data_IF_818632453224
#
_entry.id   IF_818632453224
#
_cell.length_a   1.000
_cell.length_b   1.000
_cell.length_c   1.000
_cell.angle_alpha   90.00
_cell.angle_beta   90.00
_cell.angle_gamma   90.00
#
_symmetry.space_group_name_H-M   'P 1'
#
loop_
_entity.id
_entity.type
_entity.pdbx_description
1 polymer ?
#
# COMPACT_ATOMS: atom_id res chain seq x y z
N UNK A 1 14.93 -9.87 -7.91
CA UNK A 1 15.26 -8.68 -9.36
C UNK A 1 14.36 -7.17 -9.30
N UNK A 2 14.96 -6.38 -8.44
CA UNK A 2 14.92 -5.03 -8.94
C UNK A 2 15.97 -4.87 -8.65
N UNK A 3 17.30 -5.14 -9.27
CA UNK A 3 18.90 -4.65 -8.60
C UNK A 3 19.11 -3.42 -9.62
N UNK A 4 18.36 -3.14 -11.11
CA UNK A 4 18.59 -2.34 -11.90
C UNK A 4 17.46 -1.56 -12.44
N UNK A 5 16.26 -1.03 -11.90
CA UNK A 5 15.25 -0.67 -12.71
C UNK A 5 14.27 -0.99 -12.65
N UNK A 6 13.33 0.01 -13.88
CA UNK A 6 12.31 -0.91 -14.97
C UNK A 6 13.27 -0.84 -15.88
N UNK A 7 14.23 -0.37 -16.83
CA UNK A 7 15.36 -0.65 -17.10
C UNK A 7 16.29 -2.32 -17.08
N UNK A 8 16.30 -2.61 -16.34
CA UNK A 8 16.35 -3.55 -15.81
C UNK A 8 15.49 -5.11 -15.90
N UNK A 9 14.01 -5.15 -15.80
CA UNK A 9 13.18 -5.09 -15.92
C UNK A 9 12.82 -5.69 -17.33
N UNK A 10 13.58 -7.14 -18.68
CA UNK A 10 13.83 -7.08 -19.50
C UNK A 10 12.22 -8.00 -19.39
N UNK A 11 11.11 -7.96 -20.81
CA UNK A 11 10.09 -8.66 -20.74
C UNK A 11 10.56 -10.14 -20.42
N UNK A 12 12.07 -10.73 -21.59
CA UNK A 12 12.62 -12.23 -21.42
C UNK A 12 13.00 -12.80 -20.22
N UNK A 13 13.43 -11.89 -18.87
CA UNK A 13 13.42 -12.42 -18.26
C UNK A 13 12.11 -12.92 -16.89
N UNK A 14 11.01 -12.08 -17.35
CA UNK A 14 9.86 -12.42 -16.89
C UNK A 14 9.42 -13.55 -17.85
N UNK A 15 9.17 -13.43 -19.10
CA UNK A 15 8.90 -15.33 -19.56
C UNK A 15 9.51 -16.36 -19.33
N UNK A 16 11.26 -16.23 -19.34
CA UNK A 16 11.93 -17.27 -18.55
C UNK A 16 11.73 -17.84 -17.38
N UNK A 17 11.66 -17.12 -16.39
CA UNK A 17 11.29 -17.32 -14.68
C UNK A 17 9.42 -17.97 -15.06
N UNK A 18 8.67 -17.25 -15.51
CA UNK A 18 7.02 -17.67 -15.22
C UNK A 18 7.29 -18.69 -15.97
N UNK A 19 8.01 -19.09 -17.25
CA UNK A 19 7.94 -20.49 -17.83
C UNK A 19 7.17 -20.22 -19.19
N UNK A 20 6.21 -19.12 -19.37
CA UNK A 20 5.53 -18.90 -20.11
C UNK A 20 5.89 -18.01 -21.38
N UNK A 21 5.35 -17.76 -22.84
CA UNK A 21 6.18 -16.81 -23.78
C UNK A 21 5.53 -15.45 -23.57
N UNK A 22 6.41 -14.74 -23.94
CA UNK A 22 6.15 -13.46 -24.15
C UNK A 22 5.11 -12.69 -24.80
N UNK A 23 4.41 -13.12 -25.64
CA UNK A 23 3.35 -13.67 -26.29
C UNK A 23 2.36 -13.45 -25.13
N UNK A 24 2.21 -14.40 -24.06
CA UNK A 24 1.47 -14.90 -22.64
C UNK A 24 1.33 -13.73 -21.90
N UNK A 25 2.74 -12.90 -21.17
CA UNK A 25 2.61 -11.81 -21.02
C UNK A 25 2.22 -10.99 -21.58
N UNK A 26 1.99 -10.00 -22.30
CA UNK A 26 1.27 -9.00 -23.28
C UNK A 26 0.13 -9.48 -23.34
N UNK A 27 -0.80 -10.32 -23.49
CA UNK A 27 -2.50 -11.09 -23.68
C UNK A 27 -2.81 -10.37 -22.28
N UNK A 28 -2.06 -10.31 -20.85
CA UNK A 28 -2.31 -9.84 -19.52
C UNK A 28 -1.93 -8.84 -19.23
N UNK A 29 -0.96 -7.97 -19.78
CA UNK A 29 -0.61 -6.65 -19.44
C UNK A 29 0.02 -5.82 -20.87
N UNK A 30 -0.44 -4.65 -20.79
CA UNK A 30 -0.37 -3.66 -22.52
C UNK A 30 1.43 -3.36 -22.03
N UNK A 31 1.76 -3.32 -20.78
CA UNK A 31 3.10 -3.00 -20.84
C UNK A 31 4.17 -3.82 -19.44
N UNK A 32 5.00 -3.47 -19.49
CA UNK A 32 5.67 -3.99 -18.85
C UNK A 32 5.71 -2.91 -17.01
N UNK A 33 5.12 -1.75 -17.23
CA UNK A 33 4.72 -0.64 -16.63
C UNK A 33 3.47 -1.36 -16.12
N UNK A 34 2.21 -1.34 -16.58
CA UNK A 34 1.24 -2.39 -16.15
C UNK A 34 1.71 -3.40 -15.02
N UNK A 35 2.49 -4.42 -15.71
CA UNK A 35 2.99 -5.29 -14.70
C UNK A 35 3.34 -4.98 -13.45
N UNK A 36 4.25 -3.75 -13.43
CA UNK A 36 4.91 -3.31 -12.31
C UNK A 36 3.54 -2.56 -11.19
N UNK A 37 2.81 -2.08 -12.05
CA UNK A 37 1.21 -1.32 -11.17
C UNK A 37 0.55 -2.55 -10.55
N UNK A 38 0.09 -3.38 -12.01
CA UNK A 38 -0.22 -4.80 -11.00
C UNK A 38 0.19 -5.03 -9.59
N UNK A 39 1.54 -5.47 -9.49
CA UNK A 39 2.22 -5.80 -8.44
C UNK A 39 2.22 -4.73 -7.33
N UNK A 40 1.98 -3.37 -7.29
CA UNK A 40 1.69 -2.54 -6.06
C UNK A 40 0.40 -3.29 -5.83
N UNK A 41 -0.79 -3.13 -6.64
CA UNK A 41 -2.01 -3.64 -6.09
C UNK A 41 -1.79 -5.40 -5.10
N UNK A 42 -0.79 -5.98 -5.28
CA UNK A 42 -0.54 -7.30 -4.95
C UNK A 42 -0.15 -7.11 -3.45
N UNK A 43 1.17 -6.04 -3.38
CA UNK A 43 1.35 -5.67 -2.09
C UNK A 43 0.69 -4.63 -1.22
N UNK A 44 -0.05 -3.69 -1.71
CA UNK A 44 -0.45 -3.22 -1.04
C UNK A 44 -1.81 -3.45 -0.54
N UNK A 45 -2.64 -4.03 -1.60
CA UNK A 45 -4.35 -4.62 -0.98
C UNK A 45 -4.51 -5.41 -0.03
N UNK A 46 -3.56 -6.46 0.52
CA UNK A 46 -3.10 -7.52 1.55
C UNK A 46 -3.07 -6.88 2.41
N UNK A 47 -2.34 -5.62 3.04
CA UNK A 47 -2.42 -4.97 3.99
C UNK A 47 -4.03 -4.55 4.76
N UNK A 48 -4.72 -4.22 3.91
CA UNK A 48 -5.92 -3.66 3.80
C UNK A 48 -7.51 -4.57 4.08
N UNK A 49 -7.68 -5.07 3.47
CA UNK A 49 -8.17 -6.72 2.91
C UNK A 49 -8.00 -7.86 3.85
N UNK A 50 -9.04 -8.31 4.26
CA UNK A 50 -9.64 -9.39 5.03
C UNK A 50 -8.97 -9.54 6.77
N UNK A 51 -9.70 -8.12 6.75
CA UNK A 51 -9.34 -7.37 8.44
C UNK A 51 -10.48 -8.36 8.87
N UNK A 52 -9.67 -8.91 9.77
CA UNK A 52 -11.06 -9.80 11.00
C UNK A 52 -11.67 -9.15 12.20
N UNK A 53 -12.31 -8.21 11.82
CA UNK A 53 -13.09 -7.03 12.83
C UNK A 53 -13.90 -7.97 13.26
N UNK A 54 -14.47 -8.29 14.85
CA UNK A 54 -15.52 -8.81 15.37
C UNK A 54 -17.11 -8.52 14.56
N UNK A 55 -17.66 -9.47 14.62
CA UNK A 55 -19.15 -8.94 14.33
C UNK A 55 -19.88 -7.98 15.42
N UNK A 56 -19.22 -8.54 16.86
CA UNK A 56 -19.91 -7.64 17.83
C UNK A 56 -19.22 -6.74 18.31
N UNK A 57 -18.30 -6.24 17.38
CA UNK A 57 -17.24 -5.02 17.91
C UNK A 57 -18.49 -3.85 17.87
N UNK A 58 -18.50 -2.82 18.89
CA UNK A 58 -19.82 -1.92 19.11
C UNK A 58 -19.27 -0.90 17.90
N UNK A 59 -20.32 -0.25 17.51
CA UNK A 59 -20.28 0.76 15.96
C UNK A 59 -19.47 1.80 16.37
N UNK A 60 -19.63 2.20 17.87
CA UNK A 60 -18.21 3.56 17.98
C UNK A 60 -17.16 3.24 18.16
N UNK A 61 -16.70 1.36 17.63
CA UNK A 61 -15.40 1.15 18.23
C UNK A 61 -14.57 0.70 16.72
N UNK A 62 -15.46 0.82 16.09
CA UNK A 62 -15.11 0.19 14.43
C UNK A 62 -14.22 0.66 13.78
N UNK A 63 -14.04 2.14 13.76
CA UNK A 63 -12.60 2.94 13.18
C UNK A 63 -11.59 2.71 14.07
N UNK A 64 -11.38 2.45 15.61
CA UNK A 64 -10.36 2.08 15.88
C UNK A 64 -10.09 0.69 15.83
N UNK A 65 -10.67 -0.35 16.17
CA UNK A 65 -10.90 -1.60 15.67
C UNK A 65 -9.96 -1.69 14.37
N UNK A 66 -10.99 -1.52 13.02
CA UNK A 66 -10.15 -1.57 11.83
C UNK A 66 -8.31 -1.04 12.00
N UNK A 67 -8.71 0.34 12.58
CA UNK A 67 -7.11 0.54 12.76
C UNK A 67 -6.01 -0.15 13.09
N UNK A 68 -6.13 -1.06 14.54
CA UNK A 68 -5.82 -1.98 15.35
C UNK A 68 -5.14 -3.39 14.59
N UNK A 69 -6.19 -3.47 13.29
CA UNK A 69 -6.35 -5.08 12.45
C UNK A 69 -5.35 -4.55 11.68
N UNK A 70 -5.12 -3.07 10.71
CA UNK A 70 -4.49 -2.67 10.29
C UNK A 70 -2.39 -3.33 10.81
N UNK A 71 -2.71 -2.21 11.62
CA UNK A 71 -1.12 -2.09 12.20
C UNK A 71 -0.82 -3.37 13.04
N UNK A 72 -1.83 -4.34 13.62
CA UNK A 72 -1.09 -5.46 14.13
C UNK A 72 -0.83 -6.51 12.61
N UNK A 73 -1.68 -6.57 11.21
CA UNK A 73 -1.40 -6.89 10.03
C UNK A 73 -0.15 -6.74 9.43
N UNK A 74 0.46 -5.07 9.71
CA UNK A 74 1.69 -4.58 8.90
C UNK A 74 3.10 -5.08 9.93
N UNK A 75 2.88 -5.25 11.73
CA UNK A 75 3.57 -6.19 12.39
C UNK A 75 4.10 -7.53 11.80
N UNK A 76 2.61 -8.31 10.92
CA UNK A 76 3.29 -9.54 10.85
C UNK A 76 4.49 -10.22 9.56
N UNK A 77 5.17 -11.15 9.88
CA UNK A 77 6.20 -11.42 8.88
C UNK A 77 5.85 -11.16 7.36
N UNK A 78 3.69 -11.61 6.85
CA UNK A 78 3.34 -11.44 5.99
C UNK A 78 3.18 -10.20 5.27
N UNK A 79 2.98 -9.11 6.42
CA UNK A 79 2.52 -7.69 6.44
C UNK A 79 3.91 -7.16 5.63
N UNK A 80 4.88 -7.56 6.47
CA UNK A 80 6.70 -6.94 6.26
C UNK A 80 6.97 -7.37 5.04
N UNK A 81 6.25 -8.96 4.70
CA UNK A 81 7.19 -9.09 3.29
C UNK A 81 6.07 -7.65 1.89
N UNK A 82 4.92 -7.65 2.33
CA UNK A 82 4.35 -7.02 1.32
C UNK A 82 4.79 -5.47 1.44
N UNK A 83 5.10 -4.98 2.41
CA UNK A 83 5.90 -3.40 2.49
C UNK A 83 6.79 -3.21 1.84
N UNK A 84 7.82 -5.01 1.99
CA UNK A 84 9.31 -4.75 1.52
C UNK A 84 9.36 -4.61 0.20
N UNK A 85 8.47 -5.63 -0.44
CA UNK A 85 8.25 -5.57 -2.26
C UNK A 85 7.65 -4.68 -2.51
N UNK A 86 7.02 -3.38 -1.73
CA UNK A 86 6.44 -2.35 -2.30
C UNK A 86 7.35 -1.24 -2.63
N UNK A 87 8.04 -1.42 -1.20
CA UNK A 87 9.19 0.29 -1.52
C UNK A 87 10.38 -0.51 -2.29
N UNK A 88 10.78 -1.79 -2.55
CA UNK A 88 11.63 -1.96 -3.82
C UNK A 88 11.03 -1.88 -5.09
N UNK A 89 9.55 -2.31 -4.95
CA UNK A 89 9.55 -1.72 -6.26
C UNK A 89 9.03 -0.36 -6.77
N UNK A 90 8.66 0.53 -5.84
CA UNK A 90 8.32 1.85 -6.16
C UNK A 90 9.82 2.80 -5.92
N UNK A 91 10.53 2.21 -5.44
CA UNK A 91 11.76 2.74 -5.51
C UNK A 91 12.66 2.12 -6.77
N UNK A 92 12.41 1.41 -7.36
CA UNK A 92 12.71 0.81 -8.47
C UNK A 92 12.14 1.78 -9.86
N UNK A 93 10.95 2.29 -9.58
CA UNK A 93 10.01 3.05 -10.84
C UNK A 93 10.07 4.37 -11.05
N UNK A 94 10.95 4.84 -9.43
CA UNK A 94 10.74 6.34 -8.72
C UNK A 94 10.94 6.97 -9.93
N UNK A 95 12.37 6.73 -10.33
CA UNK A 95 13.50 7.68 -11.50
C UNK A 95 12.89 8.03 -12.76
N UNK A 96 12.19 6.88 -13.50
CA UNK A 96 11.72 7.08 -14.77
C UNK A 96 10.19 6.99 -14.90
N UNK A 97 9.66 6.49 -13.88
CA UNK A 97 8.28 6.77 -13.71
C UNK A 97 7.15 7.37 -12.89
N UNK A 98 8.28 8.20 -12.10
CA UNK A 98 7.58 8.55 -10.69
C UNK A 98 6.08 9.48 -10.49
N UNK A 99 5.84 10.05 -11.68
CA UNK A 99 4.24 10.49 -11.52
C UNK A 99 3.30 9.50 -11.64
N UNK A 100 3.37 8.61 -12.44
CA UNK A 100 2.13 7.64 -12.77
C UNK A 100 2.30 6.48 -11.75
N UNK A 101 3.37 6.11 -11.16
CA UNK A 101 3.42 5.02 -10.18
C UNK A 101 2.80 5.92 -8.81
N UNK A 102 3.51 7.37 -8.46
CA UNK A 102 2.39 8.34 -7.79
C UNK A 102 0.64 8.11 -7.72
N UNK A 103 0.72 8.27 -9.04
CA UNK A 103 -1.26 8.19 -9.03
C UNK A 103 -1.72 6.75 -8.87
N UNK A 104 -1.01 5.81 -9.11
CA UNK A 104 -1.62 4.40 -9.45
C UNK A 104 -1.42 4.35 -8.10
N UNK A 105 -0.41 4.27 -7.15
CA UNK A 105 -0.69 4.45 -5.71
C UNK A 105 -1.91 5.29 -4.97
N UNK A 106 -1.84 5.84 -5.32
CA UNK A 106 -3.04 6.91 -4.61
C UNK A 106 -4.38 6.46 -5.10
N UNK A 107 -4.56 5.70 -6.23
CA UNK A 107 -5.79 5.26 -6.93
C UNK A 107 -5.72 3.96 -5.39
N UNK A 108 -5.00 2.82 -6.13
CA UNK A 108 -4.83 1.93 -5.04
C UNK A 108 -4.97 1.74 -3.71
N UNK A 109 -4.63 2.70 -3.13
CA UNK A 109 -5.00 3.20 -1.36
C UNK A 109 -6.18 3.73 -1.23
N UNK A 110 -6.54 4.64 -2.55
CA UNK A 110 -8.41 4.91 -2.19
C UNK A 110 -9.07 3.22 -2.51
N UNK A 111 -8.68 3.13 -3.30
CA UNK A 111 -9.61 1.13 -3.23
C UNK A 111 -9.83 0.68 -2.39
N UNK A 112 -8.28 0.54 -1.59
CA UNK A 112 -8.04 -0.35 -0.53
C UNK A 112 -9.08 0.36 0.49
N UNK A 113 -9.13 1.38 0.90
CA UNK A 113 -9.76 2.48 2.35
C UNK A 113 -11.83 1.85 1.97
N UNK A 114 -11.98 1.68 0.86
CA UNK A 114 -13.21 1.88 -0.09
C UNK A 114 -13.79 -0.32 0.26
N UNK A 115 -12.44 -0.61 -0.15
CA UNK A 115 -12.42 -2.36 -0.07
C UNK A 115 -12.64 -2.50 1.73
N UNK A 116 -12.15 -2.17 2.74
CA UNK A 116 -12.10 -2.41 3.75
C UNK A 116 -13.54 -1.67 4.75
N UNK A 117 -14.06 -0.40 4.08
CA UNK A 117 -15.14 -0.41 4.84
C UNK A 117 -16.14 -1.18 3.91
N UNK A 118 -16.53 -2.00 2.67
CA UNK A 118 -16.91 -2.54 2.34
C UNK A 118 -17.19 -4.01 3.19
N UNK A 119 -16.12 -4.30 3.53
CA UNK A 119 -16.03 -5.53 4.88
C UNK A 119 -16.61 -5.37 5.71
N UNK A 120 -16.62 -4.11 6.52
CA UNK A 120 -17.12 -4.40 7.61
C UNK A 120 -18.28 -3.73 7.12
N UNK A 121 -18.63 -2.64 6.55
CA UNK A 121 -20.28 -2.73 6.39
C UNK A 121 -21.64 -3.82 6.30
N UNK A 122 -20.08 -4.56 5.65
CA UNK A 122 -21.52 -6.17 5.21
C UNK A 122 -21.40 -6.98 6.32
N UNK A 123 -20.55 -6.62 7.50
CA UNK A 123 -20.81 -7.83 8.59
C UNK A 123 -21.65 -6.71 9.85
N UNK A 124 -21.72 -5.17 9.36
CA UNK A 124 -22.35 -4.74 10.81
C UNK A 124 -23.74 -4.01 9.65
N UNK A 125 -24.64 -4.55 9.14
CA UNK A 125 -26.02 -3.94 8.73
C UNK A 125 -26.47 -2.80 9.20
N UNK A 126 -26.53 -3.04 10.53
CA UNK A 126 -27.24 -1.71 11.56
C UNK A 126 -26.54 -0.54 11.38
N UNK A 127 -25.24 -0.48 10.47
CA UNK A 127 -24.74 1.15 10.14
C UNK A 127 -25.63 1.63 9.36
N UNK A 128 -26.30 3.02 9.83
CA UNK A 128 -26.59 3.99 9.27
C UNK A 128 -25.89 4.50 7.91
N UNK A 129 -26.44 5.34 6.91
CA UNK A 129 -25.87 5.64 6.00
C UNK A 129 -24.94 6.59 6.38
N UNK A 130 -24.99 7.73 7.02
CA UNK A 130 -24.16 8.34 7.54
C UNK A 130 -23.34 8.17 8.01
N UNK A 131 -23.10 6.84 9.33
CA UNK A 131 -21.95 6.13 9.84
C UNK A 131 -21.26 5.51 8.77
N UNK A 132 -21.79 4.43 7.65
CA UNK A 132 -21.35 4.35 6.75
C UNK A 132 -20.35 5.19 5.88
N UNK A 133 -20.54 6.28 5.40
CA UNK A 133 -19.61 7.50 4.87
C UNK A 133 -18.51 8.17 5.89
N UNK A 134 -18.88 7.93 7.19
CA UNK A 134 -17.92 8.41 7.72
C UNK A 134 -17.04 7.61 8.15
N UNK A 135 -17.46 6.20 8.47
CA UNK A 135 -15.72 5.11 8.70
C UNK A 135 -15.24 4.98 7.31
N UNK A 136 -16.09 4.64 5.97
CA UNK A 136 -15.34 4.99 4.30
C UNK A 136 -14.52 6.42 4.20
N UNK A 137 -14.66 6.92 4.72
CA UNK A 137 -14.22 8.44 4.54
C UNK A 137 -12.73 8.49 5.21
N UNK A 138 -13.24 7.86 6.62
CA UNK A 138 -11.79 7.30 7.84
C UNK A 138 -10.87 6.46 6.91
N UNK A 139 -11.35 5.40 6.46
CA UNK A 139 -10.69 4.44 6.33
C UNK A 139 -9.78 4.80 5.10
N UNK A 140 -10.10 5.45 3.60
CA UNK A 140 -9.80 5.91 3.17
C UNK A 140 -8.41 6.88 3.32
N UNK A 141 -9.05 7.41 4.40
CA UNK A 141 -7.74 8.87 4.97
C UNK A 141 -6.21 7.84 5.65
N UNK A 142 -6.60 6.29 6.03
CA UNK A 142 -5.68 5.41 6.84
C UNK A 142 -5.18 5.05 5.51
N UNK A 143 -5.88 4.39 4.17
CA UNK A 143 -4.64 3.64 3.63
C UNK A 143 -4.05 5.01 2.85
N UNK A 144 -4.76 6.25 3.09
CA UNK A 144 -3.57 7.66 2.11
C UNK A 144 -2.61 7.33 3.51
N UNK A 145 -2.95 8.07 4.68
CA UNK A 145 -2.18 7.77 5.77
C UNK A 145 -0.67 6.59 5.39
N UNK A 146 -1.12 5.65 5.04
CA UNK A 146 -0.51 4.90 4.99
C UNK A 146 0.98 4.99 3.88
N UNK A 147 0.56 5.55 2.44
CA UNK A 147 1.26 6.00 1.77
C UNK A 147 2.34 7.08 2.35
N UNK A 148 1.87 7.78 3.01
CA UNK A 148 2.54 9.30 3.77
C UNK A 148 3.17 8.93 4.71
N UNK A 149 3.19 7.52 5.58
CA UNK A 149 3.92 7.10 6.31
C UNK A 149 5.28 6.30 5.85
N UNK A 150 4.90 5.47 4.61
CA UNK A 150 5.66 4.92 3.56
C UNK A 150 6.93 6.20 2.95
N UNK A 151 5.97 7.18 2.30
CA UNK A 151 7.19 8.47 2.18
C UNK A 151 7.83 9.34 3.04
N UNK A 152 7.35 9.12 4.57
CA UNK A 152 8.32 10.09 5.53
C UNK A 152 9.82 9.67 6.13
N UNK A 153 10.41 8.62 6.09
CA UNK A 153 11.54 8.36 5.96
C UNK A 153 12.32 9.01 4.69
N UNK A 154 11.89 9.28 3.81
CA UNK A 154 12.53 9.48 2.54
C UNK A 154 12.30 10.80 2.49
N UNK A 155 11.76 11.98 3.55
CA UNK A 155 11.94 12.96 3.90
C UNK A 155 12.78 13.33 4.74
N UNK A 156 13.30 12.80 5.78
CA UNK A 156 14.37 12.56 7.14
C UNK A 156 15.47 12.58 6.98
N UNK A 157 16.02 11.16 5.59
CA UNK A 157 17.22 10.30 5.16
C UNK A 157 17.61 10.41 4.09
N UNK A 158 16.72 11.39 2.87
CA UNK A 158 17.53 11.59 1.70
C UNK A 158 17.74 13.61 1.60
N UNK A 159 19.03 13.51 1.66
CA UNK A 159 19.74 15.11 1.77
C UNK A 159 18.54 15.62 0.18
N UNK A 160 18.80 16.81 0.11
CA UNK A 160 17.63 17.48 -0.70
C UNK A 160 18.52 17.32 -2.42
N UNK A 161 19.87 17.20 -2.31
CA UNK A 161 20.64 16.48 -3.40
C UNK A 161 19.95 15.30 -4.21
N UNK A 162 20.15 15.47 -5.71
CA UNK A 162 20.17 14.56 -6.06
C UNK A 162 20.61 13.49 -5.84
N UNK A 163 19.77 12.49 -5.38
CA UNK A 163 20.87 10.77 -5.69
C UNK A 163 20.23 9.81 -6.72
N UNK A 164 21.16 9.45 -7.15
CA UNK A 164 21.26 8.73 -8.35
C UNK A 164 20.18 7.11 -7.65
N UNK A 165 19.80 6.59 -9.20
CA UNK A 165 18.65 5.06 -8.23
C UNK A 165 19.27 4.21 -7.35
N UNK A 166 20.61 3.69 -7.58
CA UNK A 166 21.73 2.78 -6.99
C UNK A 166 21.33 3.40 -5.22
N UNK A 167 21.70 4.58 -5.42
CA UNK A 167 21.56 5.21 -3.96
C UNK A 167 20.21 5.65 -3.01
N UNK A 168 19.38 5.44 -3.73
CA UNK A 168 17.99 5.35 -3.11
C UNK A 168 17.84 3.50 -3.16
N UNK A 169 18.13 2.98 -3.76
CA UNK A 169 17.87 1.77 -3.43
C UNK A 169 19.14 1.05 -2.17
N UNK A 170 19.64 1.63 -2.24
CA UNK A 170 20.87 0.33 -0.45
C UNK A 170 20.63 1.65 0.17
N UNK A 171 19.70 2.30 0.43
CA UNK A 171 19.15 3.26 1.41
C UNK A 171 17.57 3.02 1.34
N UNK A 172 16.76 1.93 1.05
CA UNK A 172 15.73 1.62 1.66
C UNK A 172 15.11 1.19 3.11
N UNK A 173 15.25 1.42 4.10
CA UNK A 173 15.29 1.17 5.44
C UNK A 173 14.26 -0.76 5.39
N UNK A 174 14.68 -1.42 6.58
CA UNK A 174 13.93 -2.35 6.93
C UNK A 174 12.54 -2.31 6.91
N UNK A 175 11.60 -3.02 6.34
CA UNK A 175 10.15 -2.80 6.47
C UNK A 175 9.67 -2.56 8.03
N UNK A 176 10.17 -3.02 9.43
CA UNK A 176 10.34 -2.87 10.44
C UNK A 176 10.53 -1.67 10.98
N UNK A 177 11.07 -0.76 10.40
CA UNK A 177 11.50 0.74 10.36
C UNK A 177 10.82 1.86 9.90
N UNK A 178 10.24 1.34 9.27
CA UNK A 178 8.80 1.94 8.55
C UNK A 178 7.23 2.00 8.97
N UNK A 179 7.03 0.83 9.72
CA UNK A 179 6.12 0.63 10.80
C UNK A 179 5.79 2.12 11.62
N UNK A 180 6.86 2.57 12.38
CA UNK A 180 6.41 3.71 13.50
C UNK A 180 5.68 4.91 12.47
N UNK A 181 6.77 5.00 11.71
CA UNK A 181 6.31 5.98 10.49
C UNK A 181 4.77 5.91 10.06
N UNK A 182 4.14 4.52 9.88
CA UNK A 182 2.81 4.41 9.45
C UNK A 182 2.26 4.70 10.66
N UNK A 183 2.34 4.68 11.74
CA UNK A 183 1.55 4.51 12.85
C UNK A 183 1.68 6.15 13.47
N UNK A 184 2.78 6.61 12.67
CA UNK A 184 2.76 8.55 13.23
C UNK A 184 1.69 8.91 11.88
N UNK A 185 1.44 8.69 11.11
CA UNK A 185 0.87 9.06 10.16
C UNK A 185 -0.65 8.59 10.33
N UNK A 186 -0.93 7.37 10.68
CA UNK A 186 -2.66 7.19 11.40
C UNK A 186 -2.55 8.45 12.91
N UNK A 187 -1.79 8.40 13.68
CA UNK A 187 -1.95 9.36 14.66
C UNK A 187 -2.26 10.75 14.12
N UNK A 188 -2.05 11.00 12.61
CA UNK A 188 -2.86 12.64 12.30
C UNK A 188 -3.61 11.97 11.49
N UNK A 189 -4.50 10.71 11.08
CA UNK A 189 -5.68 10.60 10.65
C UNK A 189 -6.85 11.01 11.66
N UNK A 190 -6.41 10.28 12.96
CA UNK A 190 -6.87 9.88 14.40
C UNK A 190 -7.20 11.26 14.67
N UNK A 191 -6.54 12.16 14.37
CA UNK A 191 -7.48 13.65 14.75
C UNK A 191 -8.49 14.01 14.30
N UNK A 192 -8.79 12.93 12.90
CA UNK A 192 -10.38 13.35 12.60
C UNK A 192 -10.85 12.03 12.82
N UNK A 193 -10.88 11.14 13.76
CA UNK A 193 -11.75 9.83 14.12
C UNK A 193 -12.94 10.12 13.91
N UNK A 194 -13.92 9.34 13.36
CA UNK A 194 -15.40 9.40 13.54
C UNK A 194 -15.91 8.94 14.97
N UNK A 195 -16.96 9.57 15.04
CA UNK A 195 -17.82 9.29 15.89
C UNK A 195 -19.20 8.86 15.14
N UNK A 196 -19.18 7.54 15.13
CA UNK A 196 -20.16 6.38 15.04
C UNK A 196 -21.47 6.12 15.68
#
# INVERSE_FOLDING_TARGET
MLENGLAGLRTKDLVRRAGVSERTVFNHFDSIEDTALTRIEEYLTPLFSGLDVPADTPVAELPTAVRDRVLIRLATPAGLECLTGFVHLAAALAPDSGEILTRHVVLTLTSMGSLASSEVEAEHPQLSLEQQMRLRLYLTNLALGLGLGLARPALHHLPRETLTPLEVKDRIPPAEELVPHIEWAFQQVDAGLPQL
#
